data_IF_275317406578
#
_entry.id   IF_275317406578
#
_cell.length_a   1.000
_cell.length_b   1.000
_cell.length_c   1.000
_cell.angle_alpha   90.00
_cell.angle_beta   90.00
_cell.angle_gamma   90.00
#
_symmetry.space_group_name_H-M   'P 1'
#
loop_
_entity.id
_entity.type
_entity.pdbx_description
1 polymer ?
#
# COMPACT_ATOMS: atom_id res chain seq x y z
N UNK A 1 39.00 81.30 8.82
CA UNK A 1 38.39 80.44 7.61
C UNK A 1 37.54 79.25 8.12
N UNK A 2 36.67 79.14 8.87
CA UNK A 2 35.72 77.72 9.10
C UNK A 2 35.06 77.35 8.09
N UNK A 3 35.74 75.59 7.32
CA UNK A 3 34.69 75.29 6.84
C UNK A 3 33.98 73.74 7.38
N UNK A 4 32.86 73.92 7.05
CA UNK A 4 32.01 73.01 7.54
C UNK A 4 31.30 72.27 6.61
N UNK A 5 31.62 70.98 7.03
CA UNK A 5 31.51 69.44 5.98
C UNK A 5 30.10 68.70 6.85
N UNK A 6 29.45 69.36 5.51
CA UNK A 6 27.57 67.92 5.85
C UNK A 6 28.23 66.72 5.23
N UNK A 7 27.98 66.02 6.01
CA UNK A 7 27.78 64.40 5.81
C UNK A 7 26.14 63.61 5.93
N UNK A 8 26.33 63.30 4.27
CA UNK A 8 24.60 63.21 4.03
C UNK A 8 25.13 61.70 4.76
N UNK A 9 24.11 61.34 5.33
CA UNK A 9 23.59 60.00 5.50
C UNK A 9 22.47 59.37 4.51
N UNK A 10 23.55 58.18 3.25
CA UNK A 10 22.26 57.22 2.86
C UNK A 10 21.32 56.49 3.61
N UNK A 11 20.83 56.24 3.63
CA UNK A 11 19.59 55.23 4.64
C UNK A 11 19.55 54.18 2.90
N UNK A 12 20.17 52.98 3.26
CA UNK A 12 20.09 52.11 2.45
C UNK A 12 18.47 51.15 2.83
N UNK A 13 17.78 51.20 2.31
CA UNK A 13 16.49 50.03 3.01
C UNK A 13 16.62 48.73 2.21
N UNK A 14 17.30 47.96 2.64
CA UNK A 14 17.00 46.72 2.39
C UNK A 14 15.67 45.84 2.72
N UNK A 15 15.29 45.89 1.65
CA UNK A 15 13.80 45.11 1.75
C UNK A 15 14.44 43.11 1.38
N UNK A 16 13.90 42.81 2.62
CA UNK A 16 14.21 41.24 3.18
C UNK A 16 13.25 41.08 2.26
N UNK A 17 13.86 39.78 1.06
CA UNK A 17 12.80 39.10 0.75
C UNK A 17 12.84 37.45 1.26
N UNK A 18 11.87 37.48 2.35
CA UNK A 18 11.64 36.54 2.58
C UNK A 18 11.49 35.29 1.83
N UNK A 19 12.39 34.18 1.57
CA UNK A 19 11.74 33.02 0.91
C UNK A 19 11.17 32.29 1.88
N UNK A 20 9.76 31.80 1.59
CA UNK A 20 9.11 31.07 1.83
C UNK A 20 9.94 29.79 1.10
N UNK A 21 10.83 28.75 1.77
CA UNK A 21 11.03 27.74 1.63
C UNK A 21 9.85 26.76 2.01
N UNK A 22 9.19 26.57 0.50
CA UNK A 22 8.15 25.65 0.36
C UNK A 22 9.07 24.02 1.41
N UNK A 23 8.06 23.51 2.23
CA UNK A 23 8.14 22.36 2.81
C UNK A 23 8.44 21.49 1.91
N UNK A 24 9.32 20.77 1.07
CA UNK A 24 9.90 19.80 0.24
C UNK A 24 9.07 18.32 1.29
N UNK A 25 7.95 17.79 0.86
CA UNK A 25 7.95 16.82 1.90
C UNK A 25 8.12 15.53 0.99
N UNK A 26 8.59 15.71 -0.29
CA UNK A 26 8.88 14.68 -1.21
C UNK A 26 10.49 14.01 -0.50
N UNK A 27 10.98 13.43 0.95
CA UNK A 27 11.98 12.68 1.03
C UNK A 27 12.58 11.90 -0.56
N UNK A 28 13.44 12.05 -0.69
CA UNK A 28 14.37 11.32 -1.95
C UNK A 28 13.71 9.80 -1.94
N UNK A 29 12.69 9.51 -2.18
CA UNK A 29 12.59 7.93 -2.25
C UNK A 29 13.10 7.02 -3.48
N UNK A 30 13.92 7.70 -4.20
CA UNK A 30 14.62 6.89 -4.79
C UNK A 30 16.77 7.18 -5.34
N UNK A 31 17.12 6.71 -5.74
CA UNK A 31 17.54 5.10 -6.49
C UNK A 31 16.77 4.13 -5.85
N UNK A 32 15.08 3.83 -6.03
CA UNK A 32 14.48 2.35 -5.06
C UNK A 32 15.03 1.33 -5.83
N UNK A 33 15.41 0.31 -4.49
CA UNK A 33 15.77 -1.70 -5.22
C UNK A 33 14.16 -1.84 -5.34
N UNK A 34 13.30 -2.11 -6.45
CA UNK A 34 12.74 -2.72 -6.71
C UNK A 34 13.04 -4.21 -7.45
N UNK A 35 11.84 -5.05 -7.44
CA UNK A 35 11.80 -5.88 -8.93
C UNK A 35 11.51 -5.81 -10.29
N UNK A 36 11.68 -6.86 -11.04
CA UNK A 36 10.71 -6.76 -12.44
C UNK A 36 10.53 -7.79 -12.80
N UNK A 37 9.26 -8.10 -13.08
CA UNK A 37 9.29 -9.42 -13.47
C UNK A 37 8.93 -9.98 -15.18
N UNK A 38 9.70 -10.98 -15.35
CA UNK A 38 10.01 -11.39 -16.83
C UNK A 38 9.68 -12.78 -16.82
N UNK A 39 8.81 -13.24 -17.31
CA UNK A 39 7.92 -12.32 -18.15
C UNK A 39 6.89 -11.59 -17.06
N UNK A 40 6.54 -10.53 -18.20
CA UNK A 40 5.53 -9.38 -17.03
C UNK A 40 3.92 -10.20 -16.63
N UNK A 41 3.16 -9.85 -15.71
CA UNK A 41 2.11 -10.17 -15.28
C UNK A 41 1.52 -11.49 -14.81
N UNK A 42 3.09 -12.39 -14.70
CA UNK A 42 2.70 -13.48 -13.83
C UNK A 42 3.16 -13.40 -12.71
N UNK A 43 2.51 -13.84 -11.75
CA UNK A 43 3.38 -13.67 -9.93
C UNK A 43 4.20 -14.73 -10.06
N UNK A 44 4.31 -15.96 -10.86
CA UNK A 44 4.81 -16.69 -11.02
C UNK A 44 6.51 -16.74 -11.39
N UNK A 45 6.72 -15.80 -12.42
CA UNK A 45 7.79 -15.54 -13.40
C UNK A 45 8.61 -15.32 -12.79
N UNK A 46 10.04 -15.33 -12.94
CA UNK A 46 11.56 -15.15 -12.68
C UNK A 46 11.55 -13.42 -12.42
N UNK A 47 12.15 -13.11 -11.48
CA UNK A 47 12.29 -11.94 -11.03
C UNK A 47 13.60 -10.86 -11.12
N UNK A 48 14.40 -9.79 -11.74
CA UNK A 48 15.31 -9.21 -11.67
C UNK A 48 14.83 -8.11 -11.03
N UNK A 49 16.60 -8.02 -10.02
CA UNK A 49 16.68 -6.08 -9.46
C UNK A 49 17.08 -5.45 -10.56
N UNK A 50 16.04 -4.13 -9.98
CA UNK A 50 16.18 -3.53 -10.79
C UNK A 50 16.83 -1.60 -9.86
N UNK A 51 17.08 -1.27 -10.09
CA UNK A 51 17.38 0.12 -9.74
C UNK A 51 16.37 1.21 -10.20
N UNK A 52 15.14 1.26 -9.77
CA UNK A 52 13.96 2.20 -10.31
C UNK A 52 14.69 4.10 -10.32
N UNK A 53 14.64 4.61 -11.15
CA UNK A 53 15.04 6.13 -10.69
C UNK A 53 13.37 6.77 -11.89
N UNK A 54 13.41 7.86 -11.11
CA UNK A 54 11.76 8.50 -11.40
C UNK A 54 12.32 8.87 -12.66
N UNK A 55 10.83 10.07 -13.37
CA UNK A 55 11.26 10.78 -13.96
C UNK A 55 11.61 12.05 -13.32
N UNK A 56 12.02 13.03 -14.10
CA UNK A 56 12.83 14.56 -13.42
C UNK A 56 10.93 15.08 -13.27
N UNK A 57 10.42 15.30 -14.53
CA UNK A 57 9.01 15.87 -14.58
C UNK A 57 8.35 15.47 -16.05
N UNK A 58 7.36 15.61 -16.14
CA UNK A 58 6.51 15.55 -17.03
C UNK A 58 6.58 16.41 -18.44
N UNK A 59 6.10 15.79 -19.29
CA UNK A 59 6.56 16.91 -20.72
C UNK A 59 5.46 17.98 -21.00
N UNK A 60 4.30 17.38 -20.11
CA UNK A 60 3.01 18.46 -19.94
C UNK A 60 2.24 17.74 -19.00
N UNK A 61 1.25 18.57 -18.34
CA UNK A 61 -0.07 18.43 -17.23
C UNK A 61 -0.62 17.42 -17.78
N UNK A 62 -0.70 16.37 -17.77
CA UNK A 62 -1.20 15.01 -17.96
C UNK A 62 -2.27 14.98 -16.73
N UNK A 63 -3.54 14.56 -17.23
CA UNK A 63 -5.00 14.11 -16.17
C UNK A 63 -4.74 12.87 -15.92
N UNK A 64 -4.59 11.97 -14.69
CA UNK A 64 -4.73 11.00 -14.57
C UNK A 64 -5.76 10.84 -13.25
N UNK A 65 -6.50 9.76 -13.48
CA UNK A 65 -7.87 9.56 -12.46
C UNK A 65 -7.01 8.34 -11.95
N UNK A 66 -7.05 8.30 -10.34
CA UNK A 66 -6.57 7.20 -9.29
C UNK A 66 -7.75 6.71 -8.82
N UNK A 67 -8.30 5.27 -9.31
CA UNK A 67 -9.17 4.52 -8.35
C UNK A 67 -9.10 3.69 -7.34
N UNK A 68 -9.40 3.80 -6.16
CA UNK A 68 -8.62 3.17 -4.77
C UNK A 68 -10.57 2.29 -4.00
N UNK A 69 -10.41 1.39 -3.55
CA UNK A 69 -11.59 0.73 -2.92
C UNK A 69 -12.15 1.60 -1.76
N UNK A 70 -10.93 2.20 -0.86
CA UNK A 70 -11.45 3.00 0.05
C UNK A 70 -10.78 3.98 0.89
N UNK A 71 -10.74 5.03 1.59
CA UNK A 71 -10.10 5.26 2.22
C UNK A 71 -9.93 5.09 3.91
N UNK A 72 -10.67 3.70 4.13
CA UNK A 72 -11.09 3.56 5.62
C UNK A 72 -9.57 3.23 6.45
N UNK A 73 -8.75 2.93 5.98
CA UNK A 73 -7.57 2.89 6.70
C UNK A 73 -6.04 3.21 6.13
N UNK A 74 -5.05 3.14 6.99
CA UNK A 74 -4.00 3.51 6.70
C UNK A 74 -2.82 3.15 5.88
N UNK A 75 -3.10 2.14 5.10
CA UNK A 75 -2.80 1.21 4.42
C UNK A 75 -3.05 2.40 2.89
N UNK A 76 -4.42 2.64 2.64
CA UNK A 76 -4.79 3.15 1.34
C UNK A 76 -4.35 4.63 1.67
N UNK A 77 -4.47 5.85 2.74
CA UNK A 77 -3.50 6.70 2.86
C UNK A 77 -2.10 6.45 2.81
N UNK A 78 -1.36 5.67 2.69
CA UNK A 78 0.02 5.57 2.42
C UNK A 78 0.19 5.13 1.12
N UNK A 79 -0.64 4.89 0.15
CA UNK A 79 -0.73 4.93 -1.45
C UNK A 79 -1.03 5.93 -1.84
N UNK A 80 -2.32 6.65 -1.10
CA UNK A 80 -2.92 8.17 -1.48
C UNK A 80 -1.49 8.68 -1.51
N UNK A 81 -0.79 8.95 -0.48
CA UNK A 81 0.42 10.13 -0.31
C UNK A 81 1.63 9.53 -0.96
N UNK A 82 1.76 8.45 -1.81
CA UNK A 82 2.68 7.88 -2.68
C UNK A 82 2.21 8.93 -4.04
N UNK A 83 1.05 8.11 -4.27
CA UNK A 83 0.30 8.92 -5.84
C UNK A 83 0.29 10.39 -5.55
N UNK A 84 -0.21 11.38 -4.42
CA UNK A 84 -0.28 12.44 -4.61
C UNK A 84 1.10 13.26 -4.87
N UNK A 85 2.33 12.74 -3.80
CA UNK A 85 3.83 13.28 -3.61
C UNK A 85 4.20 13.27 -5.68
N UNK A 86 4.22 12.08 -5.70
CA UNK A 86 4.72 11.85 -7.35
C UNK A 86 3.88 12.85 -8.29
N UNK A 87 2.85 13.11 -7.98
CA UNK A 87 1.71 13.63 -9.07
C UNK A 87 2.14 15.33 -8.91
N UNK A 88 2.60 15.73 -7.61
CA UNK A 88 3.32 17.05 -7.69
C UNK A 88 4.61 17.04 -7.97
N UNK A 89 5.33 16.17 -7.64
CA UNK A 89 6.73 16.46 -8.12
C UNK A 89 7.27 15.94 -9.96
N UNK A 90 6.41 15.30 -10.31
CA UNK A 90 5.95 14.77 -11.91
C UNK A 90 5.05 16.47 -12.74
N UNK A 91 4.20 17.24 -11.67
CA UNK A 91 3.73 18.23 -12.34
C UNK A 91 2.44 18.61 -13.00
N UNK A 92 1.75 16.86 -12.68
CA UNK A 92 0.88 16.57 -13.56
C UNK A 92 -0.61 16.31 -12.67
N UNK A 93 -1.56 16.85 -13.15
CA UNK A 93 -3.13 16.61 -12.48
C UNK A 93 -3.34 14.65 -12.10
N UNK A 94 -3.93 14.52 -11.14
CA UNK A 94 -4.46 13.45 -10.45
C UNK A 94 -5.51 13.85 -9.92
N UNK A 95 -6.93 13.04 -10.19
CA UNK A 95 -8.13 13.40 -9.34
C UNK A 95 -8.27 11.49 -8.60
N UNK A 96 -8.41 11.22 -7.78
CA UNK A 96 -8.65 10.23 -6.79
C UNK A 96 -9.90 9.83 -5.79
N UNK A 97 -10.95 8.64 -6.86
CA UNK A 97 -11.88 8.45 -6.30
C UNK A 97 -12.21 7.12 -5.44
N UNK A 98 -12.87 7.00 -4.93
CA UNK A 98 -13.35 6.07 -3.88
C UNK A 98 -14.30 5.30 -3.89
N UNK A 99 -14.60 3.78 -3.65
CA UNK A 99 -15.92 3.29 -3.82
C UNK A 99 -16.34 3.13 -2.60
N UNK A 100 -15.45 3.43 -1.32
CA UNK A 100 -16.03 2.79 0.19
C UNK A 100 -16.18 1.57 0.81
N UNK A 101 -15.49 0.63 -0.16
CA UNK A 101 -15.39 -0.44 0.57
C UNK A 101 -15.57 -1.71 -0.50
N UNK A 102 -15.32 -2.80 -0.36
CA UNK A 102 -14.91 -4.15 -1.25
C UNK A 102 -16.33 -4.61 -1.80
N UNK A 103 -17.64 -3.71 -0.84
CA UNK A 103 -18.83 -4.72 -1.62
C UNK A 103 -18.98 -3.26 -2.56
N UNK A 104 -18.57 -2.55 -3.20
CA UNK A 104 -19.18 -1.81 -3.86
C UNK A 104 -18.46 -1.85 -5.37
N UNK A 105 -18.20 -2.60 -5.92
CA UNK A 105 -17.41 -2.57 -7.72
C UNK A 105 -18.28 -2.01 -8.26
N UNK A 106 -19.56 -1.63 -8.39
CA UNK A 106 -19.99 -1.19 -9.24
C UNK A 106 -20.46 0.17 -8.75
N UNK A 107 -20.34 1.01 -7.97
CA UNK A 107 -19.44 2.26 -7.57
C UNK A 107 -18.25 2.63 -8.05
N UNK A 108 -17.08 1.45 -8.36
CA UNK A 108 -15.93 1.57 -8.15
C UNK A 108 -15.87 2.18 -10.19
N UNK A 109 -16.71 0.83 -10.86
CA UNK A 109 -17.04 1.16 -11.95
C UNK A 109 -17.30 2.61 -12.41
N UNK A 110 -18.58 2.67 -12.38
CA UNK A 110 -19.12 3.97 -12.24
C UNK A 110 -18.09 5.42 -12.14
N UNK A 111 -17.50 5.31 -11.12
CA UNK A 111 -16.39 6.48 -11.10
C UNK A 111 -15.28 6.61 -11.88
N UNK A 112 -15.39 5.34 -12.18
CA UNK A 112 -13.79 5.18 -13.10
C UNK A 112 -14.13 5.81 -14.65
N UNK A 113 -15.50 5.18 -14.86
CA UNK A 113 -16.45 5.73 -16.42
C UNK A 113 -16.50 7.67 -15.98
N UNK A 114 -16.97 8.08 -14.70
CA UNK A 114 -16.64 8.95 -14.93
C UNK A 114 -15.83 10.47 -15.04
N UNK A 115 -14.38 9.81 -14.52
CA UNK A 115 -12.90 10.18 -14.76
C UNK A 115 -13.01 10.19 -16.44
N UNK A 116 -13.39 9.14 -16.82
CA UNK A 116 -12.87 8.91 -18.21
C UNK A 116 -13.81 10.27 -19.65
N UNK A 117 -14.88 10.34 -19.19
CA UNK A 117 -16.10 11.16 -19.20
C UNK A 117 -15.79 12.77 -19.42
N UNK A 118 -15.20 12.75 -18.10
CA UNK A 118 -13.88 13.95 -17.57
C UNK A 118 -12.73 14.40 -18.42
N UNK A 119 -12.46 13.31 -19.32
CA UNK A 119 -11.20 13.67 -19.86
C UNK A 119 -10.00 12.82 -19.41
N UNK A 120 -10.07 12.16 -18.52
CA UNK A 120 -8.78 11.66 -17.97
C UNK A 120 -7.85 10.70 -19.22
N UNK A 121 -6.82 10.93 -19.02
CA UNK A 121 -5.84 10.49 -20.26
C UNK A 121 -5.26 8.74 -19.60
N UNK A 122 -5.19 8.50 -17.88
CA UNK A 122 -4.70 7.48 -17.92
C UNK A 122 -5.25 7.15 -16.33
N UNK A 123 -5.51 5.52 -16.01
CA UNK A 123 -6.28 5.17 -14.93
C UNK A 123 -5.31 4.41 -13.78
N UNK A 124 -5.16 4.94 -12.95
CA UNK A 124 -4.36 3.54 -11.79
C UNK A 124 -5.79 3.11 -11.24
N UNK A 125 -5.60 1.97 -11.39
CA UNK A 125 -6.47 1.51 -10.43
C UNK A 125 -5.96 0.42 -9.49
N UNK A 126 -6.69 0.68 -8.11
CA UNK A 126 -6.42 -0.16 -6.70
C UNK A 126 -8.04 -1.57 -7.15
N UNK A 127 -8.01 -2.24 -7.25
CA UNK A 127 -9.13 -3.02 -8.15
C UNK A 127 -10.03 -3.96 -6.53
N UNK A 128 -10.93 -3.57 -6.96
CA UNK A 128 -12.30 -4.13 -5.53
C UNK A 128 -12.11 -5.86 -5.77
N UNK A 129 -12.23 -5.80 -7.10
CA UNK A 129 -12.47 -7.54 -7.70
C UNK A 129 -11.17 -7.90 -8.54
N UNK A 130 -10.63 -9.59 -8.70
CA UNK A 130 -9.84 -9.73 -9.67
C UNK A 130 -10.49 -9.02 -10.79
N UNK A 131 -11.84 -9.96 -11.58
CA UNK A 131 -12.44 -10.38 -12.42
C UNK A 131 -13.16 -9.18 -13.27
N UNK A 132 -13.83 -8.51 -12.02
CA UNK A 132 -15.06 -7.45 -12.12
C UNK A 132 -15.33 -6.21 -12.47
N UNK A 133 -13.44 -5.87 -13.01
CA UNK A 133 -12.96 -5.03 -13.71
C UNK A 133 -12.82 -4.93 -15.44
N UNK A 134 -13.05 -6.22 -15.72
CA UNK A 134 -11.84 -6.87 -16.65
C UNK A 134 -12.67 -6.30 -18.29
N UNK A 135 -13.57 -5.70 -18.48
CA UNK A 135 -14.92 -5.51 -19.26
C UNK A 135 -14.52 -4.19 -19.18
N UNK A 136 -14.40 -3.41 -18.36
CA UNK A 136 -14.21 -1.74 -18.20
C UNK A 136 -13.06 -1.93 -18.68
N UNK A 137 -11.75 -2.31 -18.32
CA UNK A 137 -10.62 -2.41 -18.51
C UNK A 137 -10.50 -2.08 -19.81
N UNK A 138 -11.17 -3.26 -20.71
CA UNK A 138 -11.06 -3.14 -22.07
C UNK A 138 -11.45 -2.25 -22.52
N UNK A 139 -13.07 -1.96 -22.53
CA UNK A 139 -13.26 -0.63 -22.90
C UNK A 139 -12.42 0.26 -22.82
N UNK A 140 -11.69 0.88 -22.27
CA UNK A 140 -10.43 1.72 -22.08
C UNK A 140 -9.45 1.49 -22.47
N UNK A 141 -8.80 0.51 -22.70
CA UNK A 141 -8.00 0.22 -23.98
C UNK A 141 -8.27 0.22 -24.79
N UNK A 142 -9.38 0.19 -25.48
CA UNK A 142 -10.00 0.45 -26.90
C UNK A 142 -10.11 1.73 -27.24
N UNK A 143 -9.85 2.64 -26.08
CA UNK A 143 -10.27 4.25 -26.51
C UNK A 143 -8.63 4.70 -26.53
N UNK A 144 -7.61 3.50 -26.38
CA UNK A 144 -6.24 4.26 -26.04
C UNK A 144 -5.82 4.81 -24.78
N UNK A 145 -6.83 4.31 -23.50
CA UNK A 145 -6.25 5.15 -22.61
C UNK A 145 -5.58 4.09 -21.60
N UNK A 146 -4.25 3.91 -21.05
CA UNK A 146 -3.89 3.27 -20.43
C UNK A 146 -4.11 3.01 -19.49
N UNK A 147 -4.15 1.68 -18.91
CA UNK A 147 -4.67 1.46 -17.36
C UNK A 147 -3.37 0.71 -16.89
N UNK A 148 -3.08 0.98 -15.33
CA UNK A 148 -2.40 0.74 -14.39
C UNK A 148 -2.77 -0.05 -13.55
N UNK A 149 -2.57 -1.66 -12.67
CA UNK A 149 -3.20 -1.85 -11.98
C UNK A 149 -2.25 -1.75 -10.87
N UNK A 150 -2.85 -1.59 -9.77
CA UNK A 150 -2.15 -0.79 -8.79
C UNK A 150 -2.37 -1.47 -7.25
N UNK A 151 -1.08 -2.21 -6.50
CA UNK A 151 -1.28 -2.74 -5.35
C UNK A 151 -2.37 -4.07 -5.27
N UNK A 152 -3.89 -4.14 -5.73
CA UNK A 152 -4.48 -5.14 -5.64
C UNK A 152 -4.44 -6.72 -6.70
N UNK A 153 -4.10 -6.22 -7.45
CA UNK A 153 -4.10 -7.26 -8.92
C UNK A 153 -5.87 -7.57 -9.26
N UNK A 154 -5.12 -7.32 -10.63
CA UNK A 154 -6.48 -7.69 -11.41
C UNK A 154 -6.14 -8.87 -12.57
N UNK A 155 -7.06 -9.63 -12.99
CA UNK A 155 -6.37 -10.55 -14.30
C UNK A 155 -6.59 -10.15 -15.78
N UNK A 156 -7.11 -8.82 -16.01
CA UNK A 156 -7.28 -8.35 -17.24
C UNK A 156 -5.60 -8.36 -18.53
N UNK A 157 -6.23 -8.81 -19.37
CA UNK A 157 -4.95 -8.66 -20.04
C UNK A 157 -4.40 -7.17 -21.00
N UNK A 158 -5.64 -6.52 -20.26
CA UNK A 158 -5.39 -5.19 -21.25
C UNK A 158 -4.63 -4.02 -20.43
N UNK A 159 -4.50 -4.18 -19.57
CA UNK A 159 -4.04 -3.49 -18.32
C UNK A 159 -2.38 -3.34 -19.41
N UNK A 160 -1.96 -2.18 -19.12
CA UNK A 160 -0.80 -1.16 -19.46
C UNK A 160 0.41 -1.63 -18.79
N UNK A 161 0.42 -2.05 -17.34
CA UNK A 161 1.73 -2.23 -16.74
C UNK A 161 1.00 -2.43 -15.33
N UNK A 162 1.45 -2.91 -13.90
CA UNK A 162 1.06 -3.55 -12.92
C UNK A 162 2.40 -2.57 -12.07
N UNK A 163 1.96 -1.79 -10.97
CA UNK A 163 2.90 -1.81 -9.95
C UNK A 163 2.40 -2.52 -8.56
N UNK A 164 2.85 -3.71 -8.22
CA UNK A 164 2.09 -4.53 -7.11
C UNK A 164 3.58 -5.49 -6.91
N UNK A 165 3.64 -6.05 -5.45
CA UNK A 165 3.99 -7.02 -5.24
C UNK A 165 3.15 -8.34 -4.86
N UNK A 166 3.96 -9.19 -5.03
CA UNK A 166 3.02 -10.91 -4.75
C UNK A 166 2.30 -10.85 -2.71
N UNK A 167 1.04 -10.73 -2.99
CA UNK A 167 0.49 -10.72 -1.42
C UNK A 167 0.68 -12.53 -1.42
N UNK A 168 1.01 -13.53 -2.40
CA UNK A 168 0.90 -14.56 -2.17
C UNK A 168 2.22 -14.97 -1.63
N UNK A 169 3.12 -14.30 -1.61
CA UNK A 169 4.45 -14.15 -0.90
C UNK A 169 4.55 -13.28 0.48
N UNK A 170 3.86 -12.47 0.88
CA UNK A 170 3.34 -11.61 2.02
C UNK A 170 2.77 -13.42 2.72
N UNK A 171 1.86 -13.48 2.25
CA UNK A 171 1.14 -14.47 3.04
C UNK A 171 1.92 -15.68 3.67
N UNK A 172 2.72 -16.67 2.41
CA UNK A 172 3.85 -17.13 2.65
C UNK A 172 4.73 -16.91 3.70
N UNK A 173 5.05 -15.27 3.52
CA UNK A 173 5.88 -14.64 4.43
C UNK A 173 5.37 -14.97 6.09
N UNK A 174 4.04 -14.43 6.31
CA UNK A 174 3.75 -14.91 7.57
C UNK A 174 3.56 -16.06 7.76
N UNK A 175 3.26 -16.84 7.26
CA UNK A 175 2.83 -18.75 7.67
C UNK A 175 4.71 -19.34 7.79
N UNK A 176 5.66 -18.78 6.90
CA UNK A 176 6.87 -19.15 7.39
C UNK A 176 7.01 -18.92 8.50
N UNK A 177 7.20 -17.72 8.83
CA UNK A 177 7.26 -16.66 10.53
C UNK A 177 6.67 -17.59 11.52
N UNK A 178 5.34 -17.85 11.79
CA UNK A 178 5.05 -19.09 12.57
C UNK A 178 5.41 -20.49 12.23
N UNK A 179 5.57 -20.93 11.11
CA UNK A 179 6.00 -22.04 10.89
C UNK A 179 7.43 -22.60 11.53
N UNK A 180 8.38 -21.32 11.77
CA UNK A 180 9.95 -21.66 12.36
C UNK A 180 9.65 -21.74 13.42
N UNK A 181 8.63 -21.17 14.61
CA UNK A 181 8.79 -21.22 15.82
C UNK A 181 7.46 -22.14 16.22
N UNK A 182 7.00 -22.91 15.39
CA UNK A 182 5.90 -24.53 15.66
C UNK A 182 6.74 -25.28 14.71
N UNK A 183 7.79 -25.97 14.42
CA UNK A 183 8.16 -27.10 13.71
C UNK A 183 7.78 -28.16 13.89
N UNK A 184 7.51 -29.09 12.77
CA UNK A 184 6.80 -30.34 12.97
C UNK A 184 7.38 -30.82 14.15
N UNK A 185 6.49 -31.41 15.47
CA UNK A 185 7.05 -32.04 16.35
C UNK A 185 7.01 -31.14 18.06
N UNK A 186 6.79 -29.93 17.53
CA UNK A 186 7.06 -28.63 18.93
C UNK A 186 5.41 -28.65 19.48
N UNK A 187 4.63 -29.56 19.07
CA UNK A 187 2.89 -29.57 19.53
C UNK A 187 2.70 -28.35 18.92
N UNK A 188 1.25 -29.09 18.50
CA UNK A 188 0.34 -28.01 17.96
C UNK A 188 -0.11 -26.99 18.61
N UNK A 189 -0.41 -25.95 17.88
CA UNK A 189 -0.70 -24.46 17.75
C UNK A 189 -2.07 -24.07 17.19
N UNK A 190 -2.95 -23.29 17.75
CA UNK A 190 -4.30 -22.92 16.50
C UNK A 190 -4.23 -21.69 16.41
N UNK A 191 -4.49 -21.57 15.38
CA UNK A 191 -4.27 -20.36 14.67
C UNK A 191 -5.62 -19.95 14.04
N UNK A 192 -6.25 -18.47 14.45
CA UNK A 192 -7.19 -17.45 13.40
C UNK A 192 -6.57 -16.52 12.67
N UNK A 193 -6.84 -17.61 11.20
CA UNK A 193 -6.58 -16.87 10.06
C UNK A 193 -8.29 -15.65 9.16
N UNK A 194 -7.13 -14.34 8.82
CA UNK A 194 -8.03 -13.53 8.53
C UNK A 194 -7.82 -12.49 7.29
N UNK A 195 -7.90 -13.43 6.47
CA UNK A 195 -7.06 -12.52 4.94
C UNK A 195 -7.78 -11.51 4.74
N UNK A 196 -8.90 -11.57 4.48
CA UNK A 196 -9.41 -9.82 3.86
C UNK A 196 -10.87 -10.16 3.21
N UNK A 197 -10.87 -9.70 2.49
CA UNK A 197 -12.77 -9.67 1.86
C UNK A 197 -12.31 -10.30 0.64
N UNK A 198 -13.34 -11.06 0.65
CA UNK A 198 -13.57 -12.72 -0.53
C UNK A 198 -13.67 -11.90 -1.84
N UNK A 199 -12.74 -12.45 -3.04
CA UNK A 199 -12.86 -11.84 -4.37
C UNK A 199 -12.08 -10.91 -4.51
N UNK A 200 -11.36 -10.52 -3.69
CA UNK A 200 -10.02 -9.50 -3.94
C UNK A 200 -8.99 -10.64 -4.85
N UNK A 201 -8.08 -10.38 -5.56
CA UNK A 201 -6.66 -10.97 -5.70
C UNK A 201 -5.87 -11.22 -4.86
N UNK A 202 -5.86 -9.51 -4.02
CA UNK A 202 -4.37 -9.88 -2.92
C UNK A 202 -5.35 -11.06 -2.20
N UNK A 203 -6.15 -11.29 -1.98
CA UNK A 203 -6.84 -11.93 -0.59
C UNK A 203 -6.76 -13.33 -0.99
N UNK A 204 -7.11 -14.00 -2.00
CA UNK A 204 -7.16 -15.28 -2.48
C UNK A 204 -5.94 -16.13 -2.62
N UNK A 205 -5.02 -14.55 -3.05
CA UNK A 205 -3.23 -15.10 -3.28
C UNK A 205 -2.88 -15.24 -2.10
N UNK A 206 -2.91 -14.37 -0.89
CA UNK A 206 -2.48 -14.55 0.50
C UNK A 206 -3.00 -15.70 1.42
N UNK A 207 -4.15 -16.06 1.13
CA UNK A 207 -4.80 -17.07 1.64
C UNK A 207 -3.93 -18.05 1.40
N UNK A 208 -3.77 -18.21 0.02
CA UNK A 208 -2.67 -19.59 -0.61
C UNK A 208 -1.79 -19.62 -0.27
N UNK A 209 -1.45 -18.28 -0.06
CA UNK A 209 0.64 -18.47 0.17
C UNK A 209 0.77 -19.12 1.56
N UNK A 210 -0.33 -18.04 2.76
CA UNK A 210 -0.18 -17.96 4.06
C UNK A 210 -0.71 -19.86 4.56
N UNK A 211 -1.54 -20.46 3.95
CA UNK A 211 -1.99 -22.03 3.74
C UNK A 211 -0.79 -22.94 3.65
N UNK A 212 -0.59 -22.78 2.43
CA UNK A 212 1.13 -23.12 1.89
C UNK A 212 1.98 -23.34 2.81
N UNK A 213 2.48 -22.13 3.38
CA UNK A 213 3.46 -22.14 4.37
C UNK A 213 3.82 -22.81 5.63
N UNK A 214 2.44 -22.91 6.08
CA UNK A 214 1.93 -23.52 7.30
C UNK A 214 1.92 -24.74 7.04
N UNK A 215 1.46 -25.53 6.25
CA UNK A 215 1.67 -26.70 5.74
C UNK A 215 3.07 -27.76 5.98
N UNK A 216 2.86 -28.61 6.72
CA UNK A 216 3.81 -29.21 7.84
C UNK A 216 5.13 -28.60 8.75
N UNK A 217 4.15 -27.96 9.01
CA UNK A 217 4.56 -26.90 10.72
C UNK A 217 3.52 -27.93 11.98
N UNK A 218 3.24 -27.47 12.81
CA UNK A 218 2.42 -27.89 13.75
C UNK A 218 1.51 -27.00 14.02
N UNK A 219 1.17 -26.24 12.97
CA UNK A 219 0.29 -24.76 12.71
C UNK A 219 -0.94 -25.43 12.73
N UNK A 220 -2.34 -25.20 13.42
CA UNK A 220 -3.14 -25.67 12.94
C UNK A 220 -4.34 -24.59 12.76
N UNK A 221 -4.94 -24.03 11.21
CA UNK A 221 -5.29 -23.18 11.10
C UNK A 221 -7.33 -23.92 11.92
N UNK A 222 -7.72 -23.30 12.20
CA UNK A 222 -8.74 -23.62 13.28
C UNK A 222 -10.09 -22.94 12.44
N UNK A 223 -9.74 -21.76 12.48
CA UNK A 223 -11.08 -20.98 11.51
C UNK A 223 -9.93 -19.47 10.61
N UNK A 224 -11.09 -19.63 9.55
CA UNK A 224 -10.69 -18.61 8.71
C UNK A 224 -11.73 -17.85 8.06
N UNK A 225 -12.15 -16.64 8.16
CA UNK A 225 -12.59 -15.38 8.45
C UNK A 225 -12.57 -14.50 7.34
N UNK A 226 -13.17 -14.74 6.60
CA UNK A 226 -13.16 -13.22 5.42
C UNK A 226 -14.02 -11.92 5.75
N UNK A 227 -13.40 -11.31 5.73
CA UNK A 227 -14.44 -9.59 5.71
C UNK A 227 -13.65 -8.78 5.29
N UNK A 228 -14.54 -7.61 5.24
CA UNK A 228 -13.52 -6.15 4.82
C UNK A 228 -13.08 -5.48 5.51
N UNK A 229 -12.10 -4.70 5.49
CA UNK A 229 -10.70 -4.26 6.01
C UNK A 229 -11.11 -2.82 6.59
N UNK A 230 -12.66 -2.79 6.90
CA UNK A 230 -12.93 -2.28 8.18
C UNK A 230 -12.70 -2.45 10.09
N UNK A 231 -12.12 -1.82 10.72
CA UNK A 231 -12.03 -1.98 11.61
C UNK A 231 -13.04 -2.64 12.91
N UNK A 232 -14.60 -2.07 12.59
CA UNK A 232 -14.92 -2.94 13.49
C UNK A 232 -15.35 -4.64 12.98
N UNK A 233 -15.86 -4.27 11.58
CA UNK A 233 -15.77 -5.54 10.95
C UNK A 233 -14.96 -6.59 11.75
N UNK A 234 -13.67 -6.68 11.03
CA UNK A 234 -12.33 -7.04 11.99
C UNK A 234 -12.76 -7.66 13.41
N UNK A 235 -13.10 -6.75 14.15
CA UNK A 235 -13.34 -6.81 15.33
C UNK A 235 -14.07 -7.78 15.84
N UNK A 236 -15.12 -7.53 15.13
CA UNK A 236 -16.29 -9.00 15.31
C UNK A 236 -15.95 -10.46 14.86
N UNK A 237 -15.33 -10.40 13.59
CA UNK A 237 -14.12 -11.12 13.17
C UNK A 237 -13.68 -12.10 14.78
N UNK A 238 -12.88 -11.24 14.99
CA UNK A 238 -11.77 -11.70 15.92
C UNK A 238 -12.50 -12.07 17.25
N UNK A 239 -13.58 -11.49 17.39
CA UNK A 239 -14.72 -12.14 19.00
C UNK A 239 -15.17 -12.91 18.60
N UNK A 240 -15.86 -12.86 17.45
CA UNK A 240 -16.46 -14.44 17.57
C UNK A 240 -15.62 -15.50 16.88
N UNK A 241 -14.15 -15.50 16.54
CA UNK A 241 -13.80 -16.85 16.76
C UNK A 241 -12.82 -16.64 17.93
N UNK A 242 -12.50 -15.83 18.69
CA UNK A 242 -12.14 -15.95 20.03
C UNK A 242 -13.28 -16.86 20.98
N UNK A 243 -14.39 -16.61 21.11
CA UNK A 243 -15.67 -17.05 21.69
C UNK A 243 -15.74 -18.10 21.07
N UNK A 244 -15.32 -18.89 19.57
CA UNK A 244 -15.47 -20.69 19.20
C UNK A 244 -14.36 -21.16 19.50
N UNK A 245 -13.38 -20.33 19.86
CA UNK A 245 -11.88 -21.07 19.75
C UNK A 245 -11.40 -20.81 20.83
N UNK A 246 -11.56 -20.95 22.20
CA UNK A 246 -10.91 -20.64 23.54
C UNK A 246 -9.69 -21.03 23.67
N UNK A 247 -8.90 -22.28 22.93
CA UNK A 247 -7.26 -22.29 23.27
C UNK A 247 -6.37 -22.17 22.05
N UNK A 248 -7.17 -20.66 21.11
CA UNK A 248 -6.66 -20.30 20.02
C UNK A 248 -4.83 -19.65 20.69
N UNK A 249 -4.30 -19.75 19.93
CA UNK A 249 -2.74 -18.90 20.48
C UNK A 249 -2.80 -17.96 19.50
N UNK A 250 -2.85 -17.50 17.84
CA UNK A 250 -2.15 -17.01 17.06
C UNK A 250 -3.25 -16.23 16.50
N UNK A 251 -3.97 -14.84 16.30
CA UNK A 251 -4.73 -14.27 15.34
C UNK A 251 -3.49 -13.96 14.67
N UNK A 252 -4.00 -14.02 13.41
CA UNK A 252 -3.05 -13.69 12.15
C UNK A 252 -3.98 -13.39 10.87
N UNK A 253 -3.73 -12.13 10.79
CA UNK A 253 -4.26 -11.40 9.61
C UNK A 253 -3.86 -9.82 8.96
N UNK A 254 -5.36 -9.23 8.43
CA UNK A 254 -4.83 -7.86 8.02
C UNK A 254 -4.96 -7.28 8.75
N UNK A 255 -4.05 -5.79 8.83
CA UNK A 255 -3.39 -4.77 9.84
C UNK A 255 -4.69 -4.43 10.22
N UNK A 256 -6.09 -4.19 9.95
CA UNK A 256 -6.93 -4.02 10.46
C UNK A 256 -7.51 -5.24 11.47
N UNK A 257 -7.26 -6.59 11.56
CA UNK A 257 -7.67 -7.46 12.44
C UNK A 257 -6.51 -7.55 13.48
N UNK A 258 -5.07 -6.92 13.03
CA UNK A 258 -3.83 -7.08 13.83
C UNK A 258 -4.75 -6.32 15.09
N UNK A 259 -4.71 -4.85 14.38
CA UNK A 259 -5.12 -3.87 14.95
C UNK A 259 -6.13 -3.87 16.03
N UNK A 260 -7.48 -4.53 15.66
CA UNK A 260 -8.60 -4.57 16.73
C UNK A 260 -7.99 -5.53 17.55
N UNK A 261 -7.36 -6.60 16.91
CA UNK A 261 -6.98 -7.91 18.20
C UNK A 261 -6.60 -7.60 19.05
N UNK A 262 -5.56 -6.60 18.97
CA UNK A 262 -4.37 -5.73 20.26
C UNK A 262 -5.12 -5.43 21.29
N UNK A 263 -6.33 -4.66 20.97
CA UNK A 263 -6.80 -3.88 21.89
C UNK A 263 -7.78 -4.51 22.53
N UNK A 264 -8.26 -5.69 21.74
CA UNK A 264 -9.33 -6.56 22.59
C UNK A 264 -8.55 -7.39 23.53
N UNK A 265 -7.77 -8.04 23.15
CA UNK A 265 -6.83 -8.79 23.75
C UNK A 265 -6.03 -8.33 25.08
N UNK A 266 -5.95 -7.22 25.02
CA UNK A 266 -5.78 -6.32 26.68
C UNK A 266 -6.82 -6.10 27.02
N UNK A 267 -7.98 -5.43 26.22
CA UNK A 267 -9.22 -5.39 27.37
C UNK A 267 -9.61 -6.34 27.93
N UNK A 268 -9.32 -7.55 27.29
CA UNK A 268 -9.42 -9.17 28.21
C UNK A 268 -8.55 -9.38 28.73
N UNK A 269 -7.77 -8.69 29.35
CA UNK A 269 -6.19 -9.89 29.98
C UNK A 269 -5.74 -11.13 29.05
N UNK A 270 -5.99 -10.66 28.25
CA UNK A 270 -5.32 -12.27 27.08
C UNK A 270 -3.85 -11.59 26.60
N UNK A 271 -3.46 -10.65 26.89
CA UNK A 271 -1.97 -10.22 25.90
C UNK A 271 -1.07 -11.07 26.80
N UNK A 272 -0.29 -11.59 25.82
CA UNK A 272 0.99 -12.43 25.86
C UNK A 272 -0.09 -13.87 25.82
N UNK A 273 -1.15 -14.18 26.06
CA UNK A 273 -1.53 -15.54 26.21
C UNK A 273 -1.55 -15.83 24.37
N UNK A 274 -2.36 -14.92 23.74
CA UNK A 274 -2.65 -14.76 22.22
C UNK A 274 -1.89 -13.92 21.82
N UNK A 275 -1.20 -13.98 20.62
CA UNK A 275 0.02 -13.58 20.12
C UNK A 275 -0.90 -13.13 18.58
N UNK A 276 -0.42 -11.71 18.48
CA UNK A 276 -0.42 -11.36 16.82
C UNK A 276 -0.11 -11.27 15.81
N UNK A 277 -0.33 -11.60 14.60
CA UNK A 277 0.82 -11.61 13.69
C UNK A 277 0.01 -10.63 12.45
N UNK A 278 1.06 -9.60 11.68
CA UNK A 278 -0.19 -8.84 10.90
C UNK A 278 0.22 -9.77 9.53
N UNK A 279 -0.26 -9.38 8.33
CA UNK A 279 -0.65 -10.01 6.88
C UNK A 279 0.47 -8.65 6.50
N UNK A 280 0.02 -7.34 6.20
CA UNK A 280 0.95 -6.09 5.38
C UNK A 280 1.11 -5.18 7.23
N UNK A 281 1.38 -3.97 6.59
CA UNK A 281 2.42 -3.03 6.98
C UNK A 281 0.93 -1.75 7.02
N UNK A 282 1.05 -1.57 8.38
CA UNK A 282 0.31 0.07 8.52
C UNK A 282 1.12 0.74 9.78
N UNK A 283 0.91 2.45 9.98
CA UNK A 283 1.41 2.87 11.27
C UNK A 283 1.09 2.12 13.00
N UNK A 284 -0.07 1.33 12.55
CA UNK A 284 -0.57 0.94 13.56
C UNK A 284 -0.14 -0.29 14.13
N UNK A 285 0.19 -1.19 12.94
CA UNK A 285 1.09 -2.40 12.89
C UNK A 285 2.66 -1.78 13.51
N UNK A 286 3.14 -0.77 12.93
CA UNK A 286 4.59 -0.48 13.41
C UNK A 286 4.78 0.03 15.03
N UNK A 287 3.91 0.58 15.39
CA UNK A 287 3.77 0.98 16.92
C UNK A 287 3.36 -0.69 17.77
N UNK A 288 2.73 -1.17 17.23
CA UNK A 288 2.30 -2.51 17.94
C UNK A 288 3.57 -3.43 17.70
N UNK A 289 4.63 -3.44 16.98
CA UNK A 289 6.05 -3.97 16.73
C UNK A 289 6.77 -3.53 17.85
N UNK A 290 7.02 -2.43 17.61
CA UNK A 290 7.73 -1.72 18.81
C UNK A 290 7.53 -1.81 19.97
N UNK A 291 6.58 -1.87 19.92
CA UNK A 291 6.03 -1.75 21.32
C UNK A 291 5.74 -3.67 22.34
N UNK A 292 5.99 -4.66 20.92
CA UNK A 292 6.25 -6.15 21.38
C UNK A 292 4.39 -6.45 21.44
N UNK A 293 3.64 -5.63 21.01
CA UNK A 293 2.13 -6.21 21.61
C UNK A 293 1.57 -6.92 19.62
N UNK A 294 2.15 -6.84 18.67
CA UNK A 294 2.64 -7.70 17.33
C UNK A 294 3.48 -8.00 17.03
N UNK A 295 3.66 -9.39 16.74
CA UNK A 295 4.83 -9.94 16.37
C UNK A 295 5.58 -9.57 15.76
N UNK A 296 4.92 -9.29 14.21
CA UNK A 296 5.91 -8.98 13.36
C UNK A 296 5.05 -8.80 11.80
N UNK A 297 4.84 -8.37 10.69
CA UNK A 297 4.64 -8.04 9.35
C UNK A 297 5.53 -8.03 8.28
N UNK A 298 4.93 -8.59 7.20
CA UNK A 298 5.40 -8.05 6.12
C UNK A 298 5.34 -6.93 5.63
N UNK A 299 6.11 -6.22 5.17
CA UNK A 299 5.90 -4.96 4.23
C UNK A 299 6.32 -5.28 2.57
N UNK A 300 5.27 -4.18 1.91
CA UNK A 300 5.22 -4.14 0.66
C UNK A 300 5.47 -2.30 -0.30
N UNK A 301 6.37 -1.99 0.91
CA UNK A 301 6.13 -0.54 0.57
C UNK A 301 5.16 0.28 -0.15
N UNK A 302 3.92 0.01 0.01
CA UNK A 302 2.95 0.69 -0.45
C UNK A 302 3.04 2.04 -1.14
N UNK A 303 3.74 3.20 0.09
CA UNK A 303 3.82 4.59 -0.64
C UNK A 303 4.67 4.55 -2.21
N UNK A 304 5.64 3.36 -1.80
CA UNK A 304 6.56 3.31 -3.19
C UNK A 304 5.98 2.98 -4.38
N UNK A 305 4.99 1.99 -3.91
CA UNK A 305 4.39 1.59 -4.90
C UNK A 305 2.90 2.29 -5.80
N UNK A 306 2.43 3.87 -4.84
CA UNK A 306 1.56 4.82 -5.47
C UNK A 306 2.74 5.00 -6.08
N UNK A 307 3.73 5.75 -6.08
CA UNK A 307 5.12 6.63 -6.59
C UNK A 307 4.81 5.94 -8.24
N UNK A 308 5.58 4.88 -8.00
CA UNK A 308 5.98 4.02 -9.27
C UNK A 308 4.76 3.77 -9.95
N UNK A 309 3.43 3.79 -9.65
CA UNK A 309 2.47 4.16 -10.71
C UNK A 309 1.98 4.92 -11.23
N UNK A 310 2.05 5.95 -10.53
CA UNK A 310 2.35 7.66 -11.10
C UNK A 310 3.36 7.57 -12.24
N UNK A 311 4.54 7.44 -12.09
CA UNK A 311 5.85 7.75 -12.96
C UNK A 311 5.49 6.91 -14.12
N UNK A 312 5.05 5.91 -13.88
CA UNK A 312 5.11 4.33 -15.00
C UNK A 312 3.32 5.09 -16.21
N UNK A 313 2.23 5.59 -15.72
CA UNK A 313 1.45 6.21 -16.42
C UNK A 313 2.04 7.59 -16.85
N UNK A 314 2.66 8.11 -16.38
CA UNK A 314 3.53 9.19 -17.32
C UNK A 314 4.61 8.90 -18.24
N UNK A 315 5.70 7.73 -18.20
CA UNK A 315 6.09 7.24 -19.29
C UNK A 315 5.28 6.46 -19.89
N UNK A 316 4.05 6.16 -20.09
CA UNK A 316 3.20 5.38 -20.85
C UNK A 316 2.81 6.16 -21.60
N UNK A 317 2.31 7.72 -21.60
CA UNK A 317 1.17 8.44 -21.82
C UNK A 317 3.00 9.13 -22.63
N UNK A 318 4.38 9.26 -22.52
CA UNK A 318 4.77 10.12 -23.03
C UNK A 318 5.81 9.40 -24.07
N UNK A 319 5.77 7.91 -24.03
CA UNK A 319 5.99 7.02 -24.91
C UNK A 319 7.93 6.88 -24.54
N UNK A 320 8.01 7.09 -23.95
CA UNK A 320 9.36 6.44 -23.07
C UNK A 320 9.33 5.28 -21.83
N UNK A 321 10.73 4.83 -22.12
CA UNK A 321 10.84 3.11 -21.38
C UNK A 321 10.28 2.88 -20.28
N UNK A 322 9.38 2.05 -19.66
CA UNK A 322 8.99 1.97 -18.55
C UNK A 322 8.92 0.27 -18.56
N UNK A 323 8.07 -0.16 -17.22
CA UNK A 323 8.84 -1.62 -16.61
C UNK A 323 6.98 -1.73 -16.88
N UNK A 324 6.80 -3.26 -17.44
CA UNK A 324 5.41 -3.64 -17.47
C UNK A 324 4.82 -4.22 -15.76
N UNK A 325 5.79 -5.30 -15.56
CA UNK A 325 5.28 -5.12 -13.98
C UNK A 325 6.43 -5.19 -13.24
N UNK A 326 6.56 -4.18 -12.12
CA UNK A 326 7.49 -4.01 -11.68
C UNK A 326 6.77 -3.66 -9.86
N UNK A 327 8.00 -3.90 -8.61
CA UNK A 327 6.82 -3.39 -7.82
C UNK A 327 8.64 -3.95 -5.97
N UNK A 328 8.47 -2.92 -5.38
CA UNK A 328 9.27 -3.25 -4.31
C UNK A 328 9.89 -4.77 -3.83
N UNK A 329 10.72 -4.65 -2.88
CA UNK A 329 11.04 -5.50 -2.32
C UNK A 329 10.10 -6.04 -1.45
N UNK A 330 9.67 -6.84 -1.07
CA UNK A 330 9.25 -7.71 0.28
C UNK A 330 10.40 -7.75 1.72
N UNK A 331 9.74 -7.62 2.78
CA UNK A 331 10.68 -7.38 4.05
C UNK A 331 9.81 -8.09 4.85
N UNK A 332 10.14 -8.98 5.94
CA UNK A 332 9.41 -9.08 7.12
C UNK A 332 10.01 -8.17 7.93
N UNK A 333 9.06 -7.52 8.83
CA UNK A 333 9.39 -6.73 10.22
C UNK A 333 8.99 -7.40 11.04
N UNK A 334 10.62 -7.19 11.83
CA UNK A 334 10.17 -7.89 13.34
C UNK A 334 10.77 -6.75 14.20
N UNK A 335 10.78 -7.26 15.77
CA UNK A 335 11.31 -5.88 16.68
C UNK A 335 12.97 -6.21 16.21
N UNK A 336 13.48 -7.40 15.45
CA UNK A 336 14.91 -7.45 15.69
C UNK A 336 15.50 -5.92 14.23
N UNK A 337 14.63 -5.48 13.70
CA UNK A 337 14.87 -4.62 12.22
C UNK A 337 14.29 -3.85 12.37
N UNK A 338 12.66 -3.81 13.43
CA UNK A 338 11.90 -2.52 13.19
C UNK A 338 12.80 -0.85 13.38
N UNK A 339 13.89 -1.27 13.74
CA UNK A 339 14.39 0.51 13.75
C UNK A 339 15.36 0.80 13.21
N UNK A 340 15.53 -0.03 12.24
CA UNK A 340 16.54 -0.04 11.12
C UNK A 340 15.52 0.17 9.30
N UNK A 341 14.55 -0.27 9.48
CA UNK A 341 13.17 -0.23 8.40
C UNK A 341 13.08 1.39 8.33
N UNK A 342 12.98 1.17 7.03
CA UNK A 342 12.42 2.86 6.31
C UNK A 342 11.82 2.66 6.09
N UNK A 343 10.78 3.50 7.34
CA UNK A 343 9.03 3.44 7.67
C UNK A 343 8.65 4.07 6.15
N UNK A 344 9.15 4.89 5.66
CA UNK A 344 8.82 6.05 5.10
C UNK A 344 8.45 5.44 3.40
N UNK A 345 8.82 4.28 3.08
CA UNK A 345 8.57 4.15 1.82
C UNK A 345 7.19 2.74 1.78
N UNK A 346 6.74 2.97 3.47
CA UNK A 346 5.39 2.17 3.46
C UNK A 346 4.81 3.09 3.92
N UNK A 347 5.16 4.17 4.92
CA UNK A 347 3.84 4.85 5.68
C UNK A 347 3.98 6.24 5.43
N UNK A 348 2.54 6.77 5.46
CA UNK A 348 2.23 8.41 4.72
C UNK A 348 2.95 8.85 6.23
N UNK A 349 3.74 10.47 6.23
CA UNK A 349 3.50 11.29 7.20
C UNK A 349 2.39 10.95 8.31
N UNK A 350 2.28 11.63 9.49
CA UNK A 350 1.60 11.33 10.38
C UNK A 350 0.48 12.81 10.33
N UNK A 351 0.79 13.95 9.44
CA UNK A 351 -0.22 14.53 9.41
C UNK A 351 -0.39 14.68 7.80
N UNK A 352 -0.03 13.79 7.33
CA UNK A 352 -1.18 13.66 5.91
C UNK A 352 -2.17 13.35 5.89
N UNK A 353 -3.50 14.17 5.26
CA UNK A 353 -4.87 13.92 5.15
C UNK A 353 -5.02 13.26 3.70
N UNK A 354 -6.08 12.48 3.67
CA UNK A 354 -6.33 12.15 2.16
C UNK A 354 -6.76 13.08 1.27
N UNK A 355 -5.87 12.99 -0.13
CA UNK A 355 -6.18 14.25 -1.06
C UNK A 355 -6.56 13.51 -2.10
N UNK A 356 -7.59 14.23 -2.72
CA UNK A 356 -8.51 13.66 -3.72
C UNK A 356 -8.39 14.21 -5.03
N UNK A 357 -7.38 15.49 -4.87
CA UNK A 357 -6.72 16.20 -6.22
C UNK A 357 -5.81 16.72 -6.07
N UNK A 358 -4.66 16.64 -7.51
CA UNK A 358 -3.48 17.70 -7.35
C UNK A 358 -3.44 18.14 -8.73
N UNK A 359 -3.74 19.29 -8.47
CA UNK A 359 -3.65 20.59 -9.68
C UNK A 359 -2.73 20.57 -10.26
#
# INVERSE_FOLDING_TARGET
MKFTGKIALLAASGAAVVFCAGISWAGNWYPSQVQVWDPPFDMASPRKDFNYVPLDKAAKKWDICVSFPHMKDAYWLAVDYGVVAESRDLGVKMTLVEAGGYTNLNKQISQIEDCIAAGAQGVVIGAISYDGLNNLVSEIHSKGIPVIDVINGMSSKDISAKSLVSFGEMGAMAGQYLAKLHPKGSGVVEVGWFPGPPGAGWVEAGNKGFLDAVKGSDIKVVETKYGDTGKEVQLKLVEDTLAAHPDIKYIVGTSPTSEAAEGLLRDRGLEGKIKVLAYYFTPGVYEGIKAGRIMAAPTDSAVIQGRIAIDQMVRILEGKAYQKHVGPKLYMIDSGNINSFDHDSSLAPDDFKPMFDVE
#
